data_IF_078507938006
#
_entry.id   IF_078507938006
#
_cell.length_a   1.000
_cell.length_b   1.000
_cell.length_c   1.000
_cell.angle_alpha   90.00
_cell.angle_beta   90.00
_cell.angle_gamma   90.00
#
_symmetry.space_group_name_H-M   'P 1'
#
loop_
_entity.id
_entity.type
_entity.pdbx_description
1 polymer ?
#
# COMPACT_ATOMS: atom_id res chain seq x y z
N UNK A 1 -11.55 0.28 15.47
CA UNK A 1 -11.81 -1.09 14.68
C UNK A 1 -10.89 -2.07 14.32
N UNK A 2 -10.93 -3.17 14.66
CA UNK A 2 -9.88 -3.74 14.43
C UNK A 2 -9.76 -4.14 12.72
N UNK A 3 -8.36 -4.02 12.54
CA UNK A 3 -7.55 -4.37 11.86
C UNK A 3 -7.43 -5.99 11.17
N UNK A 4 -8.31 -6.46 10.23
CA UNK A 4 -8.26 -7.79 10.21
C UNK A 4 -6.65 -7.85 9.80
N UNK A 5 -6.43 -9.16 9.83
CA UNK A 5 -5.06 -10.03 8.92
C UNK A 5 -5.21 -10.26 7.70
N UNK A 6 -4.25 -9.54 7.14
CA UNK A 6 -3.84 -9.52 5.64
C UNK A 6 -3.29 -10.99 4.84
N UNK A 7 -3.96 -11.81 4.63
CA UNK A 7 -3.07 -13.08 4.35
C UNK A 7 -2.47 -13.18 2.70
N UNK A 8 -3.20 -12.22 1.88
CA UNK A 8 -2.67 -12.18 0.45
C UNK A 8 -4.14 -12.88 -0.18
N UNK A 9 -5.19 -12.44 -0.39
CA UNK A 9 -6.07 -12.72 -0.58
C UNK A 9 -7.02 -11.40 -1.21
N UNK A 10 -6.96 -11.11 -2.53
CA UNK A 10 -7.10 -10.01 -3.46
C UNK A 10 -8.42 -9.22 -2.70
N UNK A 11 -9.61 -10.22 -2.73
CA UNK A 11 -10.82 -9.57 -2.67
C UNK A 11 -11.07 -9.09 -0.65
N UNK A 12 -10.08 -9.40 0.42
CA UNK A 12 -9.98 -8.77 1.55
C UNK A 12 -9.16 -7.92 1.33
N UNK A 13 -8.58 -7.52 0.60
CA UNK A 13 -7.05 -5.89 0.31
C UNK A 13 -8.10 -4.99 0.44
N UNK A 14 -9.19 -4.32 -0.18
CA UNK A 14 -9.93 -3.04 0.04
C UNK A 14 -10.36 -3.26 1.18
N UNK A 15 -10.97 -3.87 1.94
CA UNK A 15 -11.75 -4.21 3.90
C UNK A 15 -10.04 -3.52 4.39
N UNK A 16 -9.57 -4.59 4.39
CA UNK A 16 -7.91 -4.64 5.18
C UNK A 16 -7.14 -3.10 4.67
N UNK A 17 -7.19 -3.05 3.99
CA UNK A 17 -6.35 -1.22 3.15
C UNK A 17 -6.99 -0.34 4.11
N UNK A 18 -8.94 -0.12 3.87
CA UNK A 18 -9.51 1.03 5.04
C UNK A 18 -9.48 0.89 6.02
N UNK A 19 -9.27 -0.87 6.71
CA UNK A 19 -9.16 -0.49 8.12
C UNK A 19 -7.66 0.20 8.94
N UNK A 20 -6.78 -0.43 7.87
CA UNK A 20 -5.39 0.01 8.21
C UNK A 20 -4.90 1.29 8.10
N UNK A 21 -5.75 1.67 6.82
CA UNK A 21 -5.57 3.24 6.77
C UNK A 21 -6.28 4.21 8.24
N UNK A 22 -7.32 3.76 8.48
CA UNK A 22 -7.61 4.91 9.66
C UNK A 22 -6.86 4.42 11.06
N UNK A 23 -6.46 3.15 10.98
CA UNK A 23 -5.98 2.85 12.13
C UNK A 23 -4.16 3.27 12.41
N UNK A 24 -3.82 3.35 11.32
CA UNK A 24 -2.10 3.22 11.81
C UNK A 24 -1.57 4.32 10.79
N UNK A 25 -2.01 4.54 8.86
CA UNK A 25 -1.74 5.45 8.08
C UNK A 25 -1.95 6.46 8.40
N UNK A 26 -3.28 6.85 9.13
CA UNK A 26 -3.69 8.31 9.17
C UNK A 26 -3.43 8.96 10.49
N UNK A 27 -2.72 7.70 11.25
CA UNK A 27 -2.16 8.50 12.67
C UNK A 27 -0.45 9.02 12.50
N UNK A 28 -0.29 9.85 12.93
CA UNK A 28 1.13 10.49 13.22
C UNK A 28 2.58 9.61 13.67
N UNK A 29 2.40 8.70 13.08
CA UNK A 29 3.35 7.63 13.55
C UNK A 29 4.44 7.81 12.54
N UNK A 30 5.61 7.32 12.98
CA UNK A 30 6.99 7.36 11.67
C UNK A 30 6.70 5.89 10.44
N UNK A 31 7.20 6.67 9.51
CA UNK A 31 7.31 5.39 8.51
C UNK A 31 7.39 4.21 8.81
N UNK A 32 8.44 3.89 9.85
CA UNK A 32 9.16 2.64 10.37
C UNK A 32 7.79 1.89 11.17
N UNK A 33 7.63 2.62 12.08
CA UNK A 33 6.51 2.21 12.73
C UNK A 33 5.37 1.52 11.94
N UNK A 34 4.26 2.79 10.95
CA UNK A 34 4.22 2.51 10.29
C UNK A 34 3.74 0.99 8.99
N UNK A 35 5.38 0.67 8.99
CA UNK A 35 5.90 -0.45 8.47
C UNK A 35 6.40 -1.68 9.44
N UNK A 36 6.06 -1.64 10.42
CA UNK A 36 6.00 -2.61 11.74
C UNK A 36 5.28 -3.06 11.98
N UNK A 37 3.78 -2.18 11.83
CA UNK A 37 2.33 -2.55 12.23
C UNK A 37 1.78 -3.24 10.51
N UNK A 38 1.94 -2.90 9.67
CA UNK A 38 2.06 -3.47 8.34
C UNK A 38 2.41 -5.16 8.10
N UNK A 39 3.39 -5.29 8.91
CA UNK A 39 4.25 -6.33 9.13
C UNK A 39 3.33 -7.26 9.35
N UNK A 40 3.21 -6.97 11.01
CA UNK A 40 1.96 -7.11 12.00
C UNK A 40 0.54 -7.72 11.58
N UNK A 41 0.07 -6.92 10.83
CA UNK A 41 -1.19 -7.46 9.83
C UNK A 41 -1.08 -8.38 8.89
N UNK A 42 0.29 -8.70 8.61
CA UNK A 42 0.35 -9.42 6.99
C UNK A 42 0.45 -11.07 7.64
N UNK A 43 0.22 -11.78 6.72
CA UNK A 43 0.13 -13.30 7.04
C UNK A 43 0.50 -13.50 5.76
N UNK A 44 1.42 -14.43 5.23
CA UNK A 44 1.30 -15.79 4.31
C UNK A 44 1.99 -15.03 3.27
N UNK A 45 1.08 -15.12 1.96
CA UNK A 45 1.96 -14.38 0.62
C UNK A 45 2.21 -13.21 1.03
N UNK A 46 1.03 -12.28 2.00
CA UNK A 46 1.59 -10.47 2.09
C UNK A 46 2.21 -10.05 2.50
N UNK A 47 2.97 -10.90 3.28
CA UNK A 47 4.24 -10.93 4.40
C UNK A 47 5.10 -11.04 3.80
N UNK A 48 5.26 -12.17 2.68
CA UNK A 48 6.29 -12.90 2.45
C UNK A 48 6.88 -11.70 1.24
N UNK A 49 5.95 -11.11 0.40
CA UNK A 49 5.67 -9.90 -0.58
C UNK A 49 6.60 -8.74 -0.06
N UNK A 50 6.16 -8.26 1.74
CA UNK A 50 7.42 -7.17 1.81
C UNK A 50 8.55 -7.96 2.73
N UNK A 51 8.90 -8.89 2.64
CA UNK A 51 9.84 -9.29 3.66
C UNK A 51 10.85 -8.67 3.61
N UNK A 52 11.58 -9.01 2.39
CA UNK A 52 12.71 -7.67 1.97
C UNK A 52 12.66 -6.36 2.27
N UNK A 53 11.36 -5.53 2.74
CA UNK A 53 11.31 -4.03 2.76
C UNK A 53 11.97 -4.58 4.89
N UNK A 54 13.45 -3.76 4.58
CA UNK A 54 13.71 -3.67 6.22
C UNK A 54 13.77 -2.46 6.44
N UNK A 55 13.36 -1.11 6.38
CA UNK A 55 13.15 -0.06 6.70
C UNK A 55 12.21 0.74 6.02
N UNK A 56 11.70 1.35 7.24
CA UNK A 56 10.70 2.33 7.19
C UNK A 56 10.57 3.33 5.46
N UNK A 57 11.38 3.69 5.23
CA UNK A 57 11.61 4.19 4.18
C UNK A 57 11.25 3.74 3.15
N UNK A 58 10.83 2.31 3.25
CA UNK A 58 10.58 1.61 1.90
C UNK A 58 8.83 0.97 2.30
N UNK A 59 8.27 2.07 3.52
CA UNK A 59 6.75 1.93 3.70
C UNK A 59 6.37 1.85 2.61
N UNK A 60 5.97 2.83 1.76
CA UNK A 60 5.33 3.22 1.00
C UNK A 60 5.56 2.34 -0.56
N UNK A 61 6.83 2.00 -1.16
CA UNK A 61 7.31 0.98 -1.82
C UNK A 61 6.42 -0.61 -1.39
N UNK A 62 6.39 -1.06 0.33
CA UNK A 62 5.97 -2.15 0.43
C UNK A 62 4.21 -1.89 0.30
N UNK A 63 3.82 -1.25 0.45
CA UNK A 63 2.25 -0.52 0.68
C UNK A 63 1.95 -0.90 -1.07
N UNK A 64 2.35 0.47 -1.92
CA UNK A 64 2.65 -0.24 -3.51
C UNK A 64 2.37 -1.27 -4.06
N UNK A 65 3.54 -2.33 -3.34
CA UNK A 65 3.69 -3.64 -4.15
C UNK A 65 2.22 -4.42 -3.58
N UNK A 66 1.85 -4.50 -2.19
CA UNK A 66 0.84 -4.93 -1.86
C UNK A 66 -0.16 -4.36 -2.61
N UNK A 67 -0.44 -3.21 -3.29
CA UNK A 67 -1.54 -2.96 -4.00
C UNK A 67 -1.54 -3.02 -5.25
N UNK A 68 0.09 -3.40 -6.08
CA UNK A 68 -0.32 -3.72 -7.02
C UNK A 68 -0.79 -5.35 -7.89
N UNK A 69 -0.10 -6.26 -6.03
CA UNK A 69 -0.12 -7.22 -6.38
C UNK A 69 -1.32 -8.31 -5.73
N UNK A 70 -2.00 -7.49 -4.77
CA UNK A 70 -3.45 -7.89 -4.23
C UNK A 70 -4.64 -6.85 -4.63
N UNK A 71 -4.19 -5.77 -4.90
CA UNK A 71 -5.33 -4.56 -5.14
C UNK A 71 -6.00 -4.69 -6.44
N UNK A 72 -5.28 -5.97 -7.36
CA UNK A 72 -5.56 -5.98 -9.18
C UNK A 72 -7.34 -5.56 -9.25
N UNK A 73 -8.08 -6.16 -8.52
CA UNK A 73 -9.34 -5.98 -8.60
C UNK A 73 -10.40 -4.18 -8.76
N UNK A 74 -9.57 -3.16 -8.58
CA UNK A 74 -9.51 -1.87 -8.83
C UNK A 74 -8.84 -1.17 -9.64
N UNK A 75 -7.32 -1.92 -10.27
CA UNK A 75 -7.14 -1.11 -11.18
C UNK A 75 -7.33 -1.04 -12.35
N UNK A 76 -8.54 -0.94 -12.53
CA UNK A 76 -9.46 -0.05 -14.26
C UNK A 76 -8.87 1.32 -13.89
N UNK A 77 -9.56 1.62 -12.75
CA UNK A 77 -10.07 2.68 -12.68
C UNK A 77 -8.56 4.29 -12.66
N UNK A 78 -7.56 3.44 -12.19
CA UNK A 78 -6.29 5.34 -12.31
C UNK A 78 -5.26 5.07 -13.61
N UNK A 79 -5.42 4.41 -14.85
CA UNK A 79 -5.29 4.96 -16.08
C UNK A 79 -5.64 6.66 -16.54
N UNK A 80 -5.51 7.13 -15.46
CA UNK A 80 -5.78 8.82 -16.03
C UNK A 80 -4.98 9.50 -15.18
N UNK A 81 -3.61 9.29 -14.75
CA UNK A 81 -2.77 10.39 -14.52
C UNK A 81 -1.98 10.58 -15.51
N UNK A 82 -2.41 11.84 -16.52
CA UNK A 82 -1.64 12.65 -17.14
C UNK A 82 -0.75 12.12 -18.22
N UNK A 83 -0.74 12.04 -19.17
CA UNK A 83 -0.64 12.08 -21.05
C UNK A 83 0.89 13.49 -20.64
N UNK A 84 1.56 12.97 -21.03
CA UNK A 84 2.90 14.08 -21.00
C UNK A 84 2.83 14.78 -21.87
N UNK A 85 2.28 15.82 -22.10
CA UNK A 85 2.66 17.32 -23.27
C UNK A 85 3.91 18.06 -22.29
N UNK A 86 4.76 18.00 -22.85
CA UNK A 86 5.86 18.80 -23.12
C UNK A 86 5.21 20.04 -24.62
N UNK A 87 5.50 21.34 -23.67
CA UNK A 87 5.43 22.53 -24.80
C UNK A 87 6.39 23.50 -23.89
N UNK A 88 7.40 23.03 -24.59
CA UNK A 88 8.58 24.30 -24.56
C UNK A 88 7.23 25.62 -25.42
N UNK A 89 7.60 26.97 -24.78
CA UNK A 89 7.48 28.24 -25.08
C UNK A 89 7.57 29.14 -24.44
N UNK A 90 8.85 30.01 -24.32
CA UNK A 90 8.51 31.43 -24.22
C UNK A 90 7.36 32.12 -23.56
N UNK A 91 8.33 33.38 -22.87
CA UNK A 91 8.15 34.41 -22.60
C UNK A 91 9.80 34.88 -21.87
#
# INVERSE_FOLDING_TARGET
>A
MMVPVFDGEPTQWLEFWEAFQSSVDQKPLSDAEKLAYLKGYLDGEAKKAIEGYTSGRFYQDAVETLQVQFGKTDSIVRTFKGTRELSVRKI
#
